data_IF_526708075668
#
_entry.id   IF_526708075668
#
_cell.length_a   1.000
_cell.length_b   1.000
_cell.length_c   1.000
_cell.angle_alpha   90.00
_cell.angle_beta   90.00
_cell.angle_gamma   90.00
#
_symmetry.space_group_name_H-M   'P 1'
#
loop_
_entity.id
_entity.type
_entity.pdbx_description
1 polymer ?
#
# COMPACT_ATOMS: atom_id res chain seq x y z
N UNK A 1 -6.83 -31.95 14.77
CA UNK A 1 -7.18 -30.61 14.58
C UNK A 1 -6.04 -30.60 16.61
N UNK A 2 -5.55 -29.56 16.08
CA UNK A 2 -4.78 -29.29 18.01
C UNK A 2 -4.46 -28.37 18.19
N UNK A 3 -4.03 -27.59 18.86
CA UNK A 3 -3.74 -26.14 19.71
C UNK A 3 -2.42 -25.62 19.10
N UNK A 4 -2.97 -24.68 18.18
CA UNK A 4 -1.88 -23.65 17.20
C UNK A 4 -1.22 -22.45 18.20
N UNK A 5 0.15 -23.42 19.11
CA UNK A 5 0.57 -22.17 20.11
C UNK A 5 0.69 -21.28 19.44
N UNK A 6 1.64 -21.32 18.26
CA UNK A 6 2.13 -19.95 17.57
C UNK A 6 1.25 -18.97 17.29
N UNK A 7 0.11 -19.47 16.28
CA UNK A 7 -0.70 -18.81 15.70
C UNK A 7 -1.84 -17.97 17.17
N UNK A 8 -1.89 -18.60 17.97
CA UNK A 8 -2.70 -18.35 19.27
C UNK A 8 -1.91 -17.22 20.25
N UNK A 9 -0.49 -17.33 19.79
CA UNK A 9 0.39 -16.41 21.10
C UNK A 9 0.09 -14.99 19.75
N UNK A 10 0.49 -15.21 18.55
CA UNK A 10 0.29 -13.46 17.83
C UNK A 10 -1.11 -13.03 17.65
N UNK A 11 -2.19 -13.72 17.71
CA UNK A 11 -3.67 -13.30 17.92
C UNK A 11 -3.18 -12.57 19.16
N UNK A 12 -3.28 -13.30 20.62
CA UNK A 12 -3.33 -12.43 21.81
C UNK A 12 -2.23 -11.43 21.62
N UNK A 13 -1.39 -11.08 21.14
CA UNK A 13 -0.58 -10.14 21.03
C UNK A 13 -1.01 -8.87 20.48
N UNK A 14 -1.89 -9.69 19.29
CA UNK A 14 -2.70 -8.14 18.60
C UNK A 14 -3.67 -8.03 19.45
N UNK A 15 -4.49 -9.04 20.16
CA UNK A 15 -5.56 -8.82 20.93
C UNK A 15 -5.23 -7.68 22.01
N UNK A 16 -3.79 -8.00 22.14
CA UNK A 16 -3.44 -7.12 23.50
C UNK A 16 -3.01 -5.54 22.94
N UNK A 17 -2.84 -5.22 21.69
CA UNK A 17 -2.28 -4.22 20.91
C UNK A 17 -1.44 -4.01 21.97
N UNK A 18 -1.02 -1.97 21.59
CA UNK A 18 -0.64 -1.59 22.51
C UNK A 18 -0.55 -1.67 24.39
N UNK A 19 -1.43 -1.89 25.04
CA UNK A 19 -1.13 -1.83 26.23
C UNK A 19 -0.39 -2.73 26.86
N UNK A 20 0.22 -3.10 28.37
CA UNK A 20 0.68 -3.95 29.09
C UNK A 20 -0.43 -4.42 29.42
N UNK A 21 0.69 -6.36 29.47
CA UNK A 21 0.01 -7.35 29.87
C UNK A 21 -0.98 -7.22 31.04
N UNK A 22 -0.61 -7.00 32.44
CA UNK A 22 -1.19 -6.05 33.20
C UNK A 22 -2.56 -5.40 33.12
N UNK A 23 -2.19 -4.83 32.43
CA UNK A 23 -3.83 -3.66 32.20
C UNK A 23 -4.91 -4.59 31.20
N UNK A 24 -4.21 -5.85 30.01
CA UNK A 24 -5.03 -6.63 29.29
C UNK A 24 -6.20 -7.50 30.36
N UNK A 25 -4.83 -8.30 31.02
CA UNK A 25 -5.50 -8.94 32.10
C UNK A 25 -6.86 -8.79 33.06
N UNK A 26 -6.13 -7.89 33.61
CA UNK A 26 -7.47 -6.66 34.24
C UNK A 26 -8.65 -6.34 33.79
N UNK A 27 -8.68 -5.93 32.08
CA UNK A 27 -10.01 -5.50 31.45
C UNK A 27 -10.62 -6.68 31.07
N UNK A 28 -10.02 -8.10 31.06
CA UNK A 28 -10.53 -9.28 30.22
C UNK A 28 -10.65 -10.04 31.83
N UNK A 29 -10.12 -9.63 32.92
CA UNK A 29 -10.67 -10.50 33.74
C UNK A 29 -10.07 -11.76 33.79
N UNK A 30 -8.44 -12.07 33.23
CA UNK A 30 -7.81 -13.26 33.45
C UNK A 30 -6.16 -12.78 33.70
N UNK A 31 -6.01 -13.47 34.60
CA UNK A 31 -4.83 -13.67 35.38
C UNK A 31 -3.45 -13.14 34.23
N UNK A 32 -2.69 -11.94 34.60
CA UNK A 32 -1.58 -11.48 33.84
C UNK A 32 -0.70 -12.50 33.50
N UNK A 33 -0.36 -13.60 34.63
CA UNK A 33 0.74 -14.61 34.44
C UNK A 33 0.79 -15.64 33.26
N UNK A 34 -0.74 -16.17 33.17
CA UNK A 34 -1.37 -16.90 32.48
C UNK A 34 -1.32 -16.43 30.55
N UNK A 35 -1.57 -15.22 30.65
CA UNK A 35 -1.64 -14.49 29.14
C UNK A 35 0.02 -14.24 29.06
N UNK A 36 0.75 -14.51 30.25
CA UNK A 36 1.90 -14.14 29.70
C UNK A 36 2.92 -15.34 29.47
N UNK A 37 2.43 -16.49 29.87
CA UNK A 37 2.28 -18.37 29.13
C UNK A 37 2.10 -18.54 28.00
N UNK A 38 0.86 -18.08 28.04
CA UNK A 38 0.29 -17.86 26.49
C UNK A 38 1.02 -16.99 25.51
N UNK A 39 1.28 -16.06 25.34
CA UNK A 39 2.21 -15.01 24.85
C UNK A 39 3.62 -15.87 24.81
N UNK A 40 4.04 -16.28 25.69
CA UNK A 40 5.90 -17.06 25.71
C UNK A 40 5.94 -18.43 25.22
N UNK A 41 4.36 -19.29 24.64
CA UNK A 41 3.95 -20.30 23.78
C UNK A 41 4.42 -21.40 25.20
N UNK A 42 4.55 -21.42 26.22
CA UNK A 42 4.84 -22.12 27.26
C UNK A 42 3.47 -22.93 28.07
N UNK A 43 2.35 -22.97 27.17
CA UNK A 43 1.19 -23.48 27.64
C UNK A 43 1.04 -24.85 26.60
N UNK A 44 0.87 -25.97 26.88
CA UNK A 44 0.55 -26.73 25.66
C UNK A 44 -0.76 -27.19 25.58
N UNK A 45 -1.89 -26.81 26.55
CA UNK A 45 -2.83 -27.09 26.77
C UNK A 45 -4.03 -26.11 25.90
N UNK A 46 -4.66 -25.95 24.88
CA UNK A 46 -5.29 -25.10 24.73
C UNK A 46 -6.50 -24.21 26.26
N UNK A 47 -6.38 -22.65 25.68
CA UNK A 47 -7.32 -22.31 27.11
C UNK A 47 -8.75 -22.89 26.92
N UNK A 48 -8.92 -22.36 28.00
CA UNK A 48 -10.75 -23.01 27.90
C UNK A 48 -11.43 -21.99 26.68
N UNK A 49 -13.25 -22.19 26.49
CA UNK A 49 -13.64 -21.38 25.26
C UNK A 49 -14.54 -19.99 25.83
N UNK A 50 -14.29 -20.14 27.77
CA UNK A 50 -14.88 -19.17 28.18
C UNK A 50 -13.67 -17.99 28.67
N UNK A 51 -12.07 -18.68 28.67
CA UNK A 51 -11.38 -17.19 28.96
C UNK A 51 -10.91 -16.79 27.83
N UNK A 52 -10.79 -17.97 26.03
CA UNK A 52 -11.00 -16.92 24.83
C UNK A 52 -12.22 -16.26 24.95
N UNK A 53 -13.45 -16.01 25.62
CA UNK A 53 -14.78 -15.35 25.03
C UNK A 53 -13.55 -13.92 26.10
N UNK A 54 -13.57 -14.35 27.46
CA UNK A 54 -13.21 -12.89 28.05
C UNK A 54 -11.88 -12.19 27.58
N UNK A 55 -11.17 -12.87 27.02
CA UNK A 55 -9.70 -12.56 26.01
C UNK A 55 -10.62 -11.20 24.68
N UNK A 56 -11.44 -12.16 23.95
CA UNK A 56 -11.65 -11.43 22.90
C UNK A 56 -12.82 -10.47 23.01
N UNK A 57 -13.37 -10.31 24.41
CA UNK A 57 -14.74 -9.39 24.22
C UNK A 57 -13.70 -8.01 24.46
N UNK A 58 -12.32 -7.89 24.95
CA UNK A 58 -11.53 -6.82 25.22
C UNK A 58 -10.48 -6.41 24.59
N UNK A 59 -10.62 -7.41 23.22
CA UNK A 59 -10.08 -7.30 22.13
C UNK A 59 -9.07 -6.42 21.42
N UNK A 60 -8.36 -5.56 21.20
CA UNK A 60 -7.58 -4.11 20.24
C UNK A 60 -7.71 -5.33 18.94
N UNK A 61 -7.76 -4.18 17.78
CA UNK A 61 -7.00 -4.37 16.36
C UNK A 61 -8.25 -5.63 16.13
N UNK A 62 -9.24 -5.57 16.20
CA UNK A 62 -10.65 -5.84 15.60
C UNK A 62 -10.31 -7.94 15.43
N UNK A 63 -9.53 -8.41 16.85
CA UNK A 63 -9.36 -9.48 16.54
C UNK A 63 -10.57 -10.51 17.71
N UNK A 64 -11.56 -11.36 16.37
CA UNK A 64 -12.30 -11.43 17.17
C UNK A 64 -12.36 -13.41 17.75
N UNK A 65 -13.21 -13.52 18.63
CA UNK A 65 -13.61 -14.63 19.06
C UNK A 65 -13.59 -15.91 18.52
N UNK A 66 -13.75 -15.98 17.10
CA UNK A 66 -13.71 -16.98 16.02
C UNK A 66 -11.97 -17.39 15.90
N UNK A 67 -11.42 -16.42 15.68
CA UNK A 67 -9.80 -16.29 15.52
C UNK A 67 -9.36 -17.37 16.63
N UNK A 68 -9.45 -16.79 17.70
CA UNK A 68 -9.04 -17.01 18.83
C UNK A 68 -9.42 -18.59 19.14
N UNK A 69 -10.63 -18.82 18.70
CA UNK A 69 -11.10 -20.38 19.02
C UNK A 69 -10.42 -21.19 18.12
N UNK A 70 -10.31 -20.79 16.33
CA UNK A 70 -9.92 -21.84 15.46
C UNK A 70 -8.47 -21.86 15.84
N UNK A 71 -7.65 -20.55 16.16
CA UNK A 71 -6.39 -21.26 16.83
C UNK A 71 -6.33 -22.10 18.09
N UNK A 72 -6.55 -22.46 18.91
CA UNK A 72 -7.16 -22.88 19.73
C UNK A 72 -7.79 -24.61 19.55
N UNK A 73 -7.86 -24.51 18.19
CA UNK A 73 -8.68 -25.91 17.87
C UNK A 73 -9.74 -26.43 17.90
N UNK A 74 -10.57 -24.98 18.42
CA UNK A 74 -12.42 -26.08 18.68
C UNK A 74 -13.15 -25.52 17.00
N UNK A 75 -12.90 -24.75 16.27
CA UNK A 75 -13.58 -24.43 15.17
C UNK A 75 -12.45 -24.88 13.96
N UNK A 76 -12.85 -24.96 12.83
CA UNK A 76 -12.59 -24.99 11.77
C UNK A 76 -11.86 -23.90 11.00
N UNK A 77 -10.75 -23.40 10.06
CA UNK A 77 -10.24 -22.20 9.58
C UNK A 77 -10.63 -21.99 8.33
N UNK A 78 -11.74 -20.66 8.14
CA UNK A 78 -12.30 -20.46 6.77
C UNK A 78 -11.49 -19.43 6.10
N UNK A 79 -9.98 -19.11 6.22
CA UNK A 79 -8.83 -18.89 5.23
C UNK A 79 -8.50 -17.31 5.46
N UNK A 80 -9.61 -16.16 6.32
CA UNK A 80 -9.60 -14.82 6.29
C UNK A 80 -9.97 -14.30 7.74
N UNK A 81 -8.67 -14.50 8.33
CA UNK A 81 -8.49 -14.08 9.78
C UNK A 81 -7.18 -12.85 9.94
N UNK A 82 -7.48 -11.93 11.19
CA UNK A 82 -6.27 -11.18 11.67
C UNK A 82 -5.08 -12.04 11.42
N UNK A 83 -4.74 -13.01 11.54
CA UNK A 83 -3.60 -13.95 11.35
C UNK A 83 -3.01 -13.35 9.76
N UNK A 84 -3.69 -14.07 9.56
CA UNK A 84 -3.49 -14.67 7.96
C UNK A 84 -3.73 -13.10 7.13
N UNK A 85 -4.69 -12.22 7.61
CA UNK A 85 -4.13 -10.81 7.20
C UNK A 85 -2.88 -10.07 7.49
N UNK A 86 -2.11 -10.43 8.89
CA UNK A 86 -0.67 -9.38 8.80
C UNK A 86 0.31 -10.64 8.69
N UNK A 87 0.02 -11.86 8.13
CA UNK A 87 0.87 -12.80 7.27
C UNK A 87 1.00 -12.30 5.78
N UNK A 88 0.10 -11.69 4.96
CA UNK A 88 -0.29 -11.30 3.95
C UNK A 88 0.25 -10.06 3.66
N UNK A 89 0.29 -9.29 4.91
CA UNK A 89 0.96 -7.88 4.17
C UNK A 89 1.96 -8.10 4.60
N UNK A 90 2.81 -8.66 5.85
CA UNK A 90 4.38 -8.83 5.52
C UNK A 90 4.51 -9.39 4.65
N UNK A 91 4.31 -10.61 3.58
CA UNK A 91 4.73 -11.37 2.62
C UNK A 91 4.06 -9.86 1.83
N UNK A 92 3.24 -9.08 1.48
CA UNK A 92 3.21 -8.16 0.55
C UNK A 92 4.00 -6.82 0.97
N UNK A 93 4.77 -6.28 1.92
CA UNK A 93 5.99 -5.46 2.13
C UNK A 93 7.06 -6.04 1.72
N UNK A 94 7.34 -7.72 1.85
CA UNK A 94 8.42 -7.97 1.26
C UNK A 94 8.37 -7.81 -0.15
N UNK A 95 7.08 -8.14 -0.66
CA UNK A 95 7.31 -8.92 -2.57
C UNK A 95 7.78 -6.78 -2.74
N UNK A 96 6.77 -5.90 -2.74
CA UNK A 96 7.16 -4.49 -2.96
C UNK A 96 8.63 -4.23 -2.70
N UNK A 97 9.36 -4.56 -1.69
CA UNK A 97 10.65 -4.37 -1.81
C UNK A 97 11.36 -4.81 -2.67
N UNK A 98 10.97 -6.14 -2.72
CA UNK A 98 11.61 -6.75 -3.99
C UNK A 98 11.09 -6.14 -5.37
N UNK A 99 9.73 -5.71 -5.32
CA UNK A 99 9.05 -5.03 -7.20
C UNK A 99 10.21 -4.20 -7.29
N UNK A 100 10.42 -3.03 -6.03
CA UNK A 100 10.95 -1.78 -6.70
C UNK A 100 12.64 -2.39 -6.61
N UNK A 101 13.08 -2.79 -6.14
CA UNK A 101 14.67 -3.60 -6.27
C UNK A 101 14.92 -4.34 -7.82
N UNK A 102 14.00 -4.80 -8.02
CA UNK A 102 13.93 -5.53 -9.53
C UNK A 102 13.59 -3.96 -10.65
N UNK A 103 12.77 -3.39 -10.20
CA UNK A 103 12.74 -2.02 -10.64
C UNK A 103 13.77 -1.06 -10.47
N UNK A 104 14.81 -1.72 -10.06
CA UNK A 104 16.03 -0.62 -10.11
C UNK A 104 16.07 0.84 -8.57
N UNK A 105 15.09 0.57 -8.08
CA UNK A 105 14.37 1.33 -6.87
C UNK A 105 14.78 0.68 -5.31
N UNK A 106 15.70 1.16 -4.60
CA UNK A 106 16.00 0.50 -3.29
C UNK A 106 14.71 1.43 -2.12
N UNK A 107 13.87 1.03 -2.26
CA UNK A 107 13.25 1.33 -0.84
C UNK A 107 13.05 0.44 0.55
N UNK A 108 13.08 1.89 1.49
CA UNK A 108 12.94 1.29 3.24
C UNK A 108 11.91 0.09 3.31
N UNK A 109 11.47 -0.55 4.68
CA UNK A 109 10.48 -1.03 5.09
C UNK A 109 9.34 -0.30 5.26
N UNK A 110 9.66 1.05 5.90
CA UNK A 110 8.46 1.83 6.25
C UNK A 110 7.64 2.48 4.63
N UNK A 111 8.66 2.87 3.66
CA UNK A 111 8.14 3.51 2.79
C UNK A 111 7.19 2.59 1.98
N UNK A 112 7.45 1.21 2.01
CA UNK A 112 6.76 0.25 1.58
C UNK A 112 5.29 -0.78 2.27
N UNK A 113 5.84 -0.04 3.64
CA UNK A 113 4.55 -0.55 4.65
C UNK A 113 3.58 0.27 4.03
N UNK A 114 3.59 2.08 3.59
CA UNK A 114 3.03 3.40 3.28
C UNK A 114 2.54 2.85 1.96
N UNK A 115 2.95 2.01 1.39
CA UNK A 115 2.49 1.78 0.11
C UNK A 115 1.81 0.49 0.07
N UNK A 116 2.11 -0.41 0.84
CA UNK A 116 0.93 -1.63 0.71
C UNK A 116 -0.29 -1.22 1.55
N UNK A 117 0.27 0.05 2.75
CA UNK A 117 -1.33 0.50 3.42
C UNK A 117 -2.28 1.06 2.77
N UNK A 118 -1.73 2.22 1.43
CA UNK A 118 -2.22 3.09 0.61
C UNK A 118 -3.32 1.87 -0.17
N UNK A 119 -2.59 1.40 -0.78
CA UNK A 119 -3.38 0.65 -1.96
C UNK A 119 -4.69 -0.12 -1.03
N UNK A 120 -4.14 -0.71 0.12
CA UNK A 120 -5.63 -0.98 0.79
C UNK A 120 -6.63 -0.11 1.37
N UNK A 121 -6.48 1.00 1.76
CA UNK A 121 -7.19 2.52 2.21
C UNK A 121 -7.53 3.79 0.65
N UNK A 122 -6.88 2.97 -0.55
CA UNK A 122 -7.48 2.83 -1.48
C UNK A 122 -8.24 1.62 -2.23
N UNK A 123 -8.89 1.09 -2.13
CA UNK A 123 -9.42 -0.48 -2.72
C UNK A 123 -10.22 0.43 -4.05
N UNK A 124 -10.86 1.78 -3.53
CA UNK A 124 -12.25 2.01 -4.69
C UNK A 124 -11.35 3.70 -5.15
N UNK A 125 -10.21 3.50 -5.04
CA UNK A 125 -9.43 4.64 -5.64
C UNK A 125 -8.03 4.31 -6.18
N UNK A 126 -8.35 4.07 -7.62
CA UNK A 126 -7.49 3.30 -8.88
C UNK A 126 -7.06 1.87 -8.86
N UNK A 127 -7.48 1.37 -8.72
CA UNK A 127 -6.95 -0.49 -8.86
C UNK A 127 -6.09 -0.22 -9.80
N UNK A 128 -4.89 -0.85 -10.01
CA UNK A 128 -4.00 -1.42 -10.71
C UNK A 128 -3.43 -0.33 -12.40
N UNK A 129 -4.10 0.92 -12.25
CA UNK A 129 -4.26 1.55 -13.17
C UNK A 129 -3.26 3.17 -12.96
N UNK A 130 -2.24 2.77 -12.62
CA UNK A 130 -1.16 4.29 -12.21
C UNK A 130 -0.77 4.57 -13.19
N UNK A 131 -0.66 4.26 -14.37
CA UNK A 131 -0.35 4.70 -15.69
C UNK A 131 -1.08 4.87 -16.89
N UNK A 132 -2.80 4.25 -17.00
CA UNK A 132 -3.81 4.05 -17.47
C UNK A 132 -4.24 5.75 -16.94
N UNK A 133 -4.37 6.01 -15.52
CA UNK A 133 -5.01 7.50 -14.72
C UNK A 133 -4.25 8.98 -15.84
N UNK A 134 -3.24 8.95 -15.72
CA UNK A 134 -2.49 9.98 -16.68
C UNK A 134 -2.89 9.59 -17.86
N UNK A 135 -3.15 8.59 -18.54
CA UNK A 135 -3.22 8.11 -19.95
C UNK A 135 -4.70 8.23 -20.64
N UNK A 136 -5.35 8.92 -19.54
CA UNK A 136 -6.96 8.90 -19.84
C UNK A 136 -7.27 10.39 -20.04
N UNK A 137 -6.22 11.19 -19.58
CA UNK A 137 -6.35 12.70 -20.07
C UNK A 137 -6.93 12.79 -21.44
N UNK A 138 -7.81 13.95 -21.46
CA UNK A 138 -8.43 14.65 -22.80
C UNK A 138 -7.02 15.43 -23.11
N UNK A 139 -6.18 16.28 -22.71
CA UNK A 139 -5.05 17.23 -22.65
C UNK A 139 -3.61 17.59 -22.26
N UNK A 140 -2.53 17.76 -22.28
CA UNK A 140 -1.02 17.35 -22.43
C UNK A 140 -1.51 17.97 -20.92
N UNK A 141 -2.48 19.40 -20.35
CA UNK A 141 -2.50 19.90 -19.33
C UNK A 141 -3.11 19.43 -18.44
N UNK A 142 -4.16 18.07 -18.79
CA UNK A 142 -4.82 17.58 -17.69
C UNK A 142 -3.96 16.59 -17.14
N UNK A 143 -3.28 15.63 -18.08
CA UNK A 143 -2.12 14.84 -17.98
C UNK A 143 -0.95 15.44 -16.95
N UNK A 144 -0.71 16.86 -16.96
CA UNK A 144 0.04 17.17 -16.22
C UNK A 144 -0.16 17.54 -14.37
N UNK A 145 -1.91 17.84 -14.70
CA UNK A 145 -2.20 18.56 -13.60
C UNK A 145 -2.69 17.19 -12.58
N UNK A 146 -2.86 15.76 -13.46
CA UNK A 146 -2.61 14.79 -12.59
C UNK A 146 -1.47 14.14 -11.91
N UNK A 147 -0.65 14.48 -13.01
CA UNK A 147 0.57 13.87 -12.39
C UNK A 147 1.24 14.46 -11.43
N UNK A 148 0.98 16.02 -11.24
CA UNK A 148 1.21 16.91 -9.78
C UNK A 148 0.92 16.36 -8.89
N UNK A 149 -0.96 16.26 -8.75
CA UNK A 149 -1.90 15.51 -8.00
C UNK A 149 -1.00 13.93 -7.18
N UNK A 150 -0.70 13.12 -8.52
CA UNK A 150 0.03 12.03 -7.82
C UNK A 150 1.25 12.03 -7.28
N UNK A 151 2.27 13.36 -7.77
CA UNK A 151 3.47 13.84 -6.54
C UNK A 151 3.46 14.17 -5.56
N UNK A 152 1.71 14.99 -5.34
CA UNK A 152 1.56 15.19 -3.90
C UNK A 152 1.46 14.50 -2.90
N UNK A 153 0.80 12.99 -4.02
CA UNK A 153 0.23 11.69 -3.04
C UNK A 153 1.51 10.83 -2.94
N UNK A 154 2.24 10.77 -3.87
CA UNK A 154 3.49 9.68 -3.66
C UNK A 154 4.65 10.19 -3.73
N UNK A 155 4.90 11.37 -3.20
CA UNK A 155 6.02 11.85 -3.42
C UNK A 155 7.11 11.52 -4.38
N UNK A 156 6.97 11.55 -6.09
CA UNK A 156 7.84 11.60 -6.68
C UNK A 156 9.25 11.92 -6.63
N UNK A 157 10.36 10.64 -7.06
CA UNK A 157 12.05 11.30 -7.26
C UNK A 157 11.69 12.00 -8.65
N UNK A 158 12.50 13.26 -8.72
CA UNK A 158 12.59 13.60 -10.00
C UNK A 158 13.05 12.72 -11.24
N UNK A 159 13.41 11.51 -11.38
CA UNK A 159 14.01 10.89 -12.10
C UNK A 159 12.56 10.70 -12.79
N UNK A 160 12.06 9.71 -11.91
CA UNK A 160 10.25 9.00 -11.86
C UNK A 160 9.50 9.91 -12.56
N UNK A 161 9.52 11.71 -12.17
CA UNK A 161 8.56 12.82 -12.42
C UNK A 161 8.85 12.73 -13.72
N UNK A 162 10.00 12.99 -13.97
CA UNK A 162 10.68 13.35 -15.59
C UNK A 162 10.73 12.53 -16.45
N UNK A 163 10.55 11.16 -16.20
CA UNK A 163 9.60 9.78 -17.19
C UNK A 163 8.42 10.45 -17.58
N UNK A 164 7.81 10.40 -16.56
CA UNK A 164 6.30 10.36 -16.73
C UNK A 164 6.12 11.68 -17.66
N UNK A 165 6.45 12.83 -17.48
CA UNK A 165 6.18 13.62 -18.36
C UNK A 165 6.50 14.15 -19.49
N UNK A 166 7.81 13.28 -19.55
CA UNK A 166 8.30 12.89 -20.84
C UNK A 166 7.14 11.79 -21.75
N UNK A 167 6.89 10.84 -20.98
CA UNK A 167 5.57 10.17 -21.87
C UNK A 167 4.38 10.56 -21.71
N UNK A 168 3.42 11.66 -21.03
CA UNK A 168 2.47 12.09 -21.24
C UNK A 168 2.85 13.17 -22.40
N UNK A 169 4.07 13.82 -22.78
CA UNK A 169 4.37 14.79 -23.89
C UNK A 169 4.21 13.80 -25.25
N UNK A 170 4.98 12.63 -25.17
CA UNK A 170 5.02 12.31 -26.35
C UNK A 170 3.64 11.56 -26.61
N UNK A 171 2.77 11.54 -25.91
CA UNK A 171 1.35 10.55 -26.01
C UNK A 171 0.48 11.90 -26.55
N UNK A 172 -0.12 13.16 -25.73
CA UNK A 172 -0.77 14.11 -26.39
C UNK A 172 -0.07 15.22 -27.02
N UNK A 173 0.92 15.14 -26.97
CA UNK A 173 1.70 16.28 -27.86
C UNK A 173 2.15 17.60 -27.29
N UNK A 174 2.81 18.60 -28.15
CA UNK A 174 3.19 19.76 -27.38
C UNK A 174 1.57 20.43 -27.56
N UNK A 175 0.82 21.35 -27.30
CA UNK A 175 -0.08 22.25 -27.55
C UNK A 175 0.57 23.00 -28.76
N UNK A 176 -0.33 22.81 -29.93
CA UNK A 176 0.22 23.67 -31.08
C UNK A 176 0.21 25.62 -30.26
N UNK A 177 0.79 25.97 -30.29
CA UNK A 177 1.16 27.38 -30.58
C UNK A 177 0.14 27.82 -31.28
N UNK A 178 -0.76 28.63 -30.66
CA UNK A 178 -2.08 29.77 -31.21
C UNK A 178 -1.42 30.71 -31.51
N UNK A 179 -0.83 30.98 -32.66
CA UNK A 179 -0.04 31.73 -33.22
C UNK A 179 -0.03 33.29 -31.94
N UNK A 180 1.19 33.89 -31.71
CA UNK A 180 0.53 34.67 -31.04
C UNK A 180 0.70 35.33 -31.98
N UNK A 181 -0.88 36.36 -31.49
CA UNK A 181 -0.90 37.58 -31.96
C UNK A 181 0.40 38.61 -32.50
N UNK A 182 0.55 38.96 -33.27
CA UNK A 182 1.88 39.84 -33.64
C UNK A 182 1.98 40.68 -32.44
N UNK A 183 2.93 40.86 -32.26
CA UNK A 183 2.80 42.35 -31.23
C UNK A 183 2.62 43.77 -31.89
N UNK A 184 2.57 44.44 -31.71
CA UNK A 184 1.32 45.64 -32.82
C UNK A 184 3.19 46.40 -32.92
N UNK A 185 3.85 46.10 -34.13
CA UNK A 185 5.41 46.58 -34.42
C UNK A 185 6.66 45.36 -33.70
N UNK A 186 6.39 44.62 -33.63
CA UNK A 186 7.79 43.59 -33.56
C UNK A 186 8.08 43.03 -34.83
N UNK A 187 9.35 42.91 -35.16
CA UNK A 187 9.98 42.47 -36.31
C UNK A 187 9.52 40.81 -36.43
N UNK A 188 9.43 40.56 -37.09
CA UNK A 188 8.90 39.18 -37.61
C UNK A 188 10.56 38.66 -37.37
N UNK A 189 10.21 37.59 -36.00
CA UNK A 189 11.48 36.43 -35.83
C UNK A 189 10.62 35.35 -36.36
N UNK A 190 11.03 34.49 -37.50
CA UNK A 190 10.62 33.03 -37.91
C UNK A 190 10.97 32.23 -36.77
N UNK A 191 9.90 31.64 -36.43
CA UNK A 191 9.22 30.74 -35.13
C UNK A 191 10.24 29.73 -35.45
N UNK A 192 11.09 29.52 -33.93
CA UNK A 192 12.01 27.96 -33.99
C UNK A 192 11.28 27.29 -33.80
N UNK A 193 10.70 26.76 -35.00
CA UNK A 193 10.01 25.35 -35.10
C UNK A 193 10.98 24.76 -35.10
N UNK A 194 12.42 24.51 -33.98
CA UNK A 194 13.80 23.66 -34.10
C UNK A 194 13.46 22.13 -34.01
N UNK A 195 12.30 21.70 -33.94
CA UNK A 195 12.31 20.10 -34.10
C UNK A 195 10.72 19.23 -34.70
N UNK A 196 11.05 19.11 -35.83
CA UNK A 196 10.56 18.28 -36.58
C UNK A 196 11.31 17.27 -36.95
N UNK A 197 11.70 16.27 -36.58
CA UNK A 197 12.37 15.59 -37.04
C UNK A 197 11.73 14.21 -38.34
N UNK A 198 11.52 15.01 -39.29
CA UNK A 198 10.88 13.75 -40.29
C UNK A 198 11.93 14.98 -41.52
N UNK A 199 13.11 14.38 -42.73
CA UNK A 199 13.28 14.58 -43.82
C UNK A 199 14.69 14.28 -43.98
N UNK A 200 14.62 12.44 -43.76
CA UNK A 200 15.74 11.63 -44.29
C UNK A 200 14.53 10.88 -45.08
N UNK A 201 14.69 10.96 -46.64
CA UNK A 201 14.65 10.02 -47.74
C UNK A 201 14.98 10.52 -48.76
N UNK A 202 15.87 9.99 -48.78
CA UNK A 202 16.64 10.19 -50.76
C UNK A 202 15.89 9.53 -51.49
N UNK A 203 15.97 10.47 -52.79
CA UNK A 203 15.99 8.93 -53.95
C UNK A 203 15.32 9.36 -55.16
N UNK A 204 15.98 9.92 -56.15
CA UNK A 204 15.58 9.93 -57.42
C UNK A 204 14.35 10.83 -57.87
#
# INVERSE_FOLDING_TARGET
>A
MGFDKQRFSELLNLAKGNRSINKYGRDADVDPGYISRLLRRLIDKAPSADVILKLADKAYNSVTVTELMTAAGYLKHDGKDAYTEAITMHDAIEKEILIAKKSGVDINRETATKMVANRKKYSRGLGDKNIDYIYQAKTLGDALTRLAELDLEYDFDDEVMFKLVRAARKKYGLPKAMYSEPAAHGPRFPGTGVFDEEGDKEGE
#
